data_IF_395610239597
#
_entry.id   IF_395610239597
#
_cell.length_a   1.000
_cell.length_b   1.000
_cell.length_c   1.000
_cell.angle_alpha   90.00
_cell.angle_beta   90.00
_cell.angle_gamma   90.00
#
_symmetry.space_group_name_H-M   'P 1'
#
loop_
_entity.id
_entity.type
_entity.pdbx_description
1 polymer ?
#
# COMPACT_ATOMS: atom_id res chain seq x y z
N UNK A 1 39.22 -43.23 -72.87
CA UNK A 1 39.58 -42.72 -73.91
C UNK A 1 38.78 -41.58 -73.88
N UNK A 2 39.61 -40.77 -74.60
CA UNK A 2 38.68 -39.33 -74.64
C UNK A 2 37.71 -38.80 -74.99
N UNK A 3 36.53 -37.70 -74.46
CA UNK A 3 36.03 -36.76 -75.09
C UNK A 3 36.02 -35.54 -74.46
N UNK A 4 37.24 -34.62 -74.41
CA UNK A 4 36.97 -32.80 -74.72
C UNK A 4 36.10 -32.33 -73.97
N UNK A 5 36.21 -31.84 -72.81
CA UNK A 5 35.88 -29.84 -73.22
C UNK A 5 34.57 -29.14 -73.63
N UNK A 6 34.10 -28.68 -72.25
CA UNK A 6 33.58 -26.66 -72.64
C UNK A 6 32.74 -26.94 -71.59
N UNK A 7 33.07 -26.07 -69.56
CA UNK A 7 32.08 -24.99 -69.43
C UNK A 7 33.66 -24.42 -68.71
N UNK A 8 34.06 -23.47 -69.09
CA UNK A 8 34.92 -22.35 -68.86
C UNK A 8 33.50 -21.50 -68.04
N UNK A 9 34.44 -20.74 -66.65
CA UNK A 9 33.85 -19.71 -66.22
C UNK A 9 32.56 -19.84 -65.54
N UNK A 10 32.59 -19.87 -64.09
CA UNK A 10 31.78 -19.34 -62.90
C UNK A 10 32.52 -19.73 -61.73
N UNK A 11 34.16 -19.48 -61.54
CA UNK A 11 34.38 -19.46 -59.84
C UNK A 11 34.41 -17.76 -59.61
N UNK A 12 34.14 -17.96 -58.31
CA UNK A 12 34.16 -16.35 -57.40
C UNK A 12 32.60 -16.09 -57.36
N UNK A 13 32.00 -16.36 -56.05
CA UNK A 13 31.41 -15.75 -55.10
C UNK A 13 31.08 -17.08 -54.25
N UNK A 14 32.09 -17.12 -53.27
CA UNK A 14 31.84 -17.54 -51.95
C UNK A 14 31.67 -16.39 -50.51
N UNK A 15 30.41 -15.93 -50.63
CA UNK A 15 30.54 -14.89 -49.92
C UNK A 15 29.59 -14.93 -48.48
N UNK A 16 30.56 -15.04 -47.75
CA UNK A 16 29.82 -14.42 -45.94
C UNK A 16 28.46 -15.06 -45.89
N UNK A 17 27.91 -16.36 -45.50
CA UNK A 17 26.64 -16.22 -44.55
C UNK A 17 27.21 -15.76 -43.02
N UNK A 18 27.20 -15.24 -42.84
CA UNK A 18 27.59 -14.49 -41.21
C UNK A 18 25.60 -14.65 -41.29
N UNK A 19 24.53 -15.35 -40.68
CA UNK A 19 23.47 -15.58 -40.05
C UNK A 19 23.64 -15.07 -39.15
N UNK A 20 23.22 -13.94 -38.66
CA UNK A 20 23.12 -13.06 -37.34
C UNK A 20 22.00 -13.57 -36.59
N UNK A 21 22.32 -14.64 -35.71
CA UNK A 21 21.03 -15.24 -34.72
C UNK A 21 20.49 -13.88 -34.05
N UNK A 22 19.40 -12.91 -34.53
CA UNK A 22 18.78 -12.10 -33.98
C UNK A 22 18.07 -12.45 -32.42
N UNK A 23 18.77 -11.86 -31.45
CA UNK A 23 18.36 -11.70 -30.12
C UNK A 23 17.00 -11.17 -30.21
N UNK A 24 15.99 -11.57 -30.35
CA UNK A 24 14.71 -11.49 -29.86
C UNK A 24 14.80 -10.84 -28.90
N UNK A 25 14.78 -9.82 -27.94
CA UNK A 25 14.82 -8.97 -27.37
C UNK A 25 13.11 -9.29 -27.02
N UNK A 26 12.32 -9.80 -25.71
CA UNK A 26 11.25 -9.55 -25.69
C UNK A 26 11.37 -8.03 -24.98
N UNK A 27 10.43 -7.11 -26.08
CA UNK A 27 10.09 -6.00 -25.56
C UNK A 27 8.77 -6.01 -24.63
N UNK A 28 8.30 -6.60 -23.45
CA UNK A 28 7.95 -6.73 -22.71
C UNK A 28 6.83 -5.38 -22.68
N UNK A 29 6.40 -4.70 -22.83
CA UNK A 29 5.76 -3.32 -22.26
C UNK A 29 5.34 -3.26 -20.51
N UNK A 30 5.50 -2.66 -20.36
CA UNK A 30 5.53 -3.03 -18.89
C UNK A 30 3.96 -2.78 -18.62
N UNK A 31 3.21 -3.59 -17.74
CA UNK A 31 2.10 -3.16 -17.42
C UNK A 31 1.54 -2.33 -16.86
N UNK A 32 0.27 -1.43 -17.78
CA UNK A 32 0.02 0.03 -16.94
C UNK A 32 -0.54 -0.27 -15.53
N UNK A 33 -0.01 0.42 -15.02
CA UNK A 33 -0.06 0.68 -13.36
C UNK A 33 -1.30 1.28 -12.97
N UNK A 34 -2.88 2.08 -13.42
CA UNK A 34 -2.95 3.12 -13.65
C UNK A 34 -4.27 2.48 -12.57
N UNK A 35 -4.86 3.62 -12.04
CA UNK A 35 -5.35 3.47 -10.60
C UNK A 35 -7.27 2.97 -11.31
N UNK A 36 -8.05 2.69 -10.39
CA UNK A 36 -9.70 2.23 -10.64
C UNK A 36 -10.30 3.81 -10.98
N UNK A 37 -11.13 3.64 -12.39
CA UNK A 37 -11.46 5.01 -12.66
C UNK A 37 -13.13 4.51 -12.59
N UNK A 38 -13.46 3.82 -11.22
CA UNK A 38 -14.91 3.45 -10.89
C UNK A 38 -15.59 4.73 -9.62
N UNK A 39 -16.56 4.69 -9.57
CA UNK A 39 -17.00 5.06 -8.63
C UNK A 39 -17.76 4.41 -7.22
N UNK A 40 -17.88 3.07 -8.17
CA UNK A 40 -18.30 2.05 -7.09
C UNK A 40 -17.18 1.43 -6.49
N UNK A 41 -16.99 1.25 -5.47
CA UNK A 41 -15.88 0.83 -4.52
C UNK A 41 -15.43 -0.56 -4.81
N UNK A 42 -16.72 -0.99 -5.17
CA UNK A 42 -16.51 -3.15 -5.15
C UNK A 42 -15.83 -2.98 -6.50
N UNK A 43 -16.40 -2.54 -7.64
CA UNK A 43 -16.00 -2.53 -8.82
C UNK A 43 -14.45 -2.07 -9.00
N UNK A 44 -13.88 -0.93 -8.08
CA UNK A 44 -12.59 -0.23 -7.86
C UNK A 44 -11.49 -1.39 -7.25
N UNK A 45 -12.59 -2.06 -6.17
CA UNK A 45 -11.29 -3.12 -5.49
C UNK A 45 -11.48 -4.14 -6.52
N UNK A 46 -11.70 -4.97 -7.40
CA UNK A 46 -11.74 -5.72 -8.35
C UNK A 46 -10.89 -5.45 -9.65
N UNK A 47 -10.90 -3.96 -9.72
CA UNK A 47 -10.07 -3.08 -10.39
C UNK A 47 -8.79 -3.49 -9.94
N UNK A 48 -8.43 -3.22 -9.02
CA UNK A 48 -7.36 -3.21 -8.30
C UNK A 48 -6.54 -4.39 -7.99
N UNK A 49 -7.55 -5.41 -7.53
CA UNK A 49 -7.25 -7.00 -7.44
C UNK A 49 -6.22 -7.19 -9.18
N UNK A 50 -6.81 -6.74 -9.58
CA UNK A 50 -6.49 -7.54 -10.98
C UNK A 50 -5.25 -7.09 -11.53
N UNK A 51 -5.11 -5.65 -11.07
CA UNK A 51 -4.22 -4.99 -11.62
C UNK A 51 -2.65 -5.11 -10.84
N UNK A 52 -3.12 -5.76 -9.44
CA UNK A 52 -2.14 -5.84 -8.75
C UNK A 52 -1.59 -7.80 -9.17
N UNK A 53 -2.51 -8.62 -9.37
CA UNK A 53 -2.12 -9.74 -10.01
C UNK A 53 -1.31 -9.84 -11.41
N UNK A 54 -1.53 -8.82 -12.31
CA UNK A 54 -0.59 -8.44 -13.35
C UNK A 54 0.37 -7.44 -13.02
N UNK A 55 1.34 -7.64 -12.08
CA UNK A 55 2.22 -7.13 -11.67
C UNK A 55 2.59 -6.04 -11.29
N UNK A 56 1.46 -5.06 -10.57
CA UNK A 56 1.43 -3.92 -10.11
C UNK A 56 2.01 -3.87 -8.75
N UNK A 57 2.59 -4.84 -7.98
CA UNK A 57 2.66 -5.07 -6.87
C UNK A 57 2.83 -3.82 -5.87
N UNK A 58 4.22 -3.46 -6.88
CA UNK A 58 4.50 -1.97 -6.14
C UNK A 58 3.89 -0.85 -5.46
N UNK A 59 3.09 -0.50 -6.22
CA UNK A 59 1.76 0.28 -6.36
C UNK A 59 0.33 -0.03 -5.79
N UNK A 60 0.96 -1.07 -4.72
CA UNK A 60 -0.28 -1.02 -3.45
C UNK A 60 -0.63 -0.14 -2.86
N UNK A 61 0.39 0.74 -2.45
CA UNK A 61 0.18 1.99 -1.32
C UNK A 61 -1.01 2.96 -1.93
N UNK A 62 -0.67 3.07 -3.32
CA UNK A 62 -1.64 3.97 -4.50
C UNK A 62 -3.06 3.33 -4.69
N UNK A 63 -2.93 1.86 -4.86
CA UNK A 63 -4.29 1.36 -5.52
C UNK A 63 -5.07 1.40 -3.98
N UNK A 64 -4.62 1.43 -2.93
CA UNK A 64 -4.85 1.27 -1.42
C UNK A 64 -5.85 2.76 -1.16
N UNK A 65 -4.72 3.70 -1.64
CA UNK A 65 -5.22 4.90 -1.46
C UNK A 65 -6.71 5.81 -2.37
N UNK A 66 -6.20 4.95 -3.67
CA UNK A 66 -7.47 5.53 -4.79
C UNK A 66 -8.81 4.63 -4.55
N UNK A 67 -8.73 3.47 -3.31
CA UNK A 67 -9.51 2.99 -2.86
C UNK A 67 -11.00 3.80 -1.68
N UNK A 68 -9.39 4.14 -0.71
CA UNK A 68 -10.05 4.95 0.36
C UNK A 68 -11.32 6.51 -0.87
N UNK A 69 -10.33 6.93 -1.06
CA UNK A 69 -10.70 8.17 -1.96
C UNK A 69 -12.29 8.07 -2.46
N UNK A 70 -12.15 7.00 -3.68
CA UNK A 70 -13.58 5.99 -3.90
C UNK A 70 -14.49 6.61 -2.90
N UNK A 71 -14.23 5.30 -1.54
CA UNK A 71 -15.15 5.51 -1.12
C UNK A 71 -15.56 6.55 -0.30
N UNK A 72 -14.86 7.51 0.10
CA UNK A 72 -15.12 8.90 0.36
C UNK A 72 -16.36 9.57 -0.69
N UNK A 73 -16.39 9.23 -1.14
CA UNK A 73 -17.57 9.67 -2.35
C UNK A 73 -18.94 9.07 -2.50
N UNK A 74 -18.89 7.67 -1.64
CA UNK A 74 -20.27 6.99 -1.43
C UNK A 74 -19.50 6.21 0.20
N UNK A 75 -20.07 6.84 1.26
CA UNK A 75 -19.59 6.51 2.32
C UNK A 75 -20.86 5.36 3.15
N UNK A 76 -20.13 4.18 3.26
CA UNK A 76 -21.25 3.41 3.86
C UNK A 76 -20.38 2.16 5.02
N UNK A 77 -21.38 1.91 6.13
CA UNK A 77 -20.77 1.26 7.11
C UNK A 77 -20.58 -0.03 6.64
N UNK A 78 -20.41 -1.18 5.76
CA UNK A 78 -20.18 -2.24 4.92
C UNK A 78 -18.71 -1.67 4.28
N UNK A 79 -18.18 -0.50 4.09
CA UNK A 79 -16.88 -0.43 3.39
C UNK A 79 -15.81 -0.63 4.32
N UNK A 80 -15.78 -0.59 5.45
CA UNK A 80 -14.73 -0.96 6.60
C UNK A 80 -15.03 -2.48 6.33
N UNK A 81 -15.69 -3.51 6.25
CA UNK A 81 -15.46 -4.10 5.75
C UNK A 81 -14.88 -5.29 4.13
N UNK A 82 -15.52 -4.58 3.45
CA UNK A 82 -15.21 -4.34 2.48
C UNK A 82 -13.20 -4.10 2.04
N UNK A 83 -12.79 -3.25 3.03
CA UNK A 83 -11.08 -2.88 3.25
C UNK A 83 -10.93 -4.14 4.15
N UNK A 84 -11.37 -4.66 5.05
CA UNK A 84 -10.87 -5.76 5.88
C UNK A 84 -10.86 -7.07 4.70
N UNK A 85 -11.76 -7.16 3.85
CA UNK A 85 -11.88 -8.60 2.90
C UNK A 85 -10.43 -8.15 1.86
N UNK A 86 -9.86 -6.97 1.46
CA UNK A 86 -9.51 -6.63 0.78
C UNK A 86 -7.89 -6.94 0.86
N UNK A 87 -7.52 -6.94 2.38
CA UNK A 87 -6.54 -7.00 3.00
C UNK A 87 -6.43 -8.26 3.32
N UNK A 88 -7.48 -9.36 3.44
CA UNK A 88 -6.94 -10.05 3.73
C UNK A 88 -7.37 -11.63 2.78
N UNK A 89 -7.38 -10.76 1.46
CA UNK A 89 -7.02 -11.32 0.09
C UNK A 89 -5.76 -11.06 -0.42
N UNK A 90 -5.12 -9.53 0.27
CA UNK A 90 -3.69 -8.81 -0.40
C UNK A 90 -2.69 -9.94 0.65
N UNK A 91 -3.46 -10.36 1.91
CA UNK A 91 -2.44 -11.70 2.21
C UNK A 91 -2.03 -12.45 1.91
N UNK A 92 -3.83 -13.42 1.29
CA UNK A 92 -3.53 -14.89 0.58
C UNK A 92 -3.11 -14.86 -0.68
N UNK A 93 -2.71 -13.49 -1.37
CA UNK A 93 -1.48 -13.86 -2.61
C UNK A 93 -0.87 -13.25 -2.25
N UNK A 94 -0.18 -13.43 -0.99
CA UNK A 94 1.12 -13.07 -0.63
C UNK A 94 1.72 -11.58 -1.15
N UNK A 95 0.65 -10.70 -1.51
CA UNK A 95 1.30 -9.12 -1.57
C UNK A 95 1.18 -8.25 -0.39
N UNK A 96 1.24 -8.83 0.25
CA UNK A 96 1.13 -8.03 1.83
C UNK A 96 1.37 -9.62 3.00
N UNK A 97 2.23 -9.06 4.01
CA UNK A 97 2.35 -10.13 5.01
C UNK A 97 1.26 -9.45 6.39
N UNK A 98 0.85 -10.75 7.02
CA UNK A 98 -0.32 -10.11 7.78
C UNK A 98 -0.16 -9.33 8.79
N UNK A 99 1.21 -8.55 9.18
CA UNK A 99 1.10 -7.36 9.65
C UNK A 99 1.08 -6.08 9.25
N UNK A 100 1.92 -6.21 8.04
CA UNK A 100 1.23 -5.02 6.99
C UNK A 100 0.13 -4.91 6.46
N UNK A 101 -1.29 -5.90 6.38
CA UNK A 101 -1.65 -5.61 6.34
C UNK A 101 -3.22 -5.33 7.82
N UNK A 102 -2.88 -6.14 8.73
CA UNK A 102 -3.11 -5.51 10.59
C UNK A 102 -2.78 -3.77 10.38
N UNK A 103 -1.34 -3.27 9.74
CA UNK A 103 -1.30 -1.84 9.87
C UNK A 103 -1.92 -1.06 9.39
N UNK A 104 -2.67 -1.49 7.76
CA UNK A 104 -3.28 -1.05 7.08
C UNK A 104 -4.40 -0.34 7.59
N UNK A 105 -5.41 -1.89 8.20
CA UNK A 105 -6.71 -1.45 8.78
C UNK A 105 -6.79 -0.57 10.16
N UNK A 106 -5.52 -1.01 10.68
CA UNK A 106 -5.62 -0.09 12.06
C UNK A 106 -5.61 1.31 12.02
N UNK A 107 -4.47 1.46 11.09
CA UNK A 107 -4.59 3.11 10.48
C UNK A 107 -5.73 3.41 10.38
N UNK A 108 -6.89 3.17 9.61
CA UNK A 108 -7.75 4.19 9.53
C UNK A 108 -9.07 3.86 10.15
N UNK A 109 -8.93 2.02 10.43
CA UNK A 109 -10.81 1.87 10.63
C UNK A 109 -10.30 1.04 12.25
N UNK A 110 -9.66 0.79 13.12
CA UNK A 110 -9.23 0.88 14.61
C UNK A 110 -9.33 1.94 15.25
N UNK A 111 -9.81 1.81 16.38
CA UNK A 111 -9.91 2.89 17.34
C UNK A 111 -8.72 2.89 18.32
N UNK A 112 -8.14 2.43 18.39
CA UNK A 112 -6.24 2.37 18.88
C UNK A 112 -5.59 3.16 17.97
N UNK A 113 -4.77 4.11 19.04
CA UNK A 113 -3.57 4.15 18.11
C UNK A 113 -2.22 3.71 17.92
N UNK A 114 -1.55 3.16 16.63
CA UNK A 114 -0.41 2.95 16.34
C UNK A 114 0.92 3.19 17.11
N UNK A 115 0.36 4.65 16.83
CA UNK A 115 1.26 5.64 17.46
C UNK A 115 1.40 5.50 18.85
N UNK A 116 0.84 5.17 19.91
CA UNK A 116 0.33 4.17 21.12
C UNK A 116 0.86 2.63 21.42
N UNK A 117 1.38 2.34 20.56
CA UNK A 117 2.02 0.98 20.43
C UNK A 117 2.86 0.31 21.21
N UNK A 118 3.64 1.44 21.85
CA UNK A 118 4.88 1.78 22.74
C UNK A 118 4.65 1.71 24.35
N UNK A 119 5.68 1.47 25.02
CA UNK A 119 5.86 1.81 26.35
C UNK A 119 5.54 3.12 26.64
N UNK A 120 4.94 4.26 26.53
CA UNK A 120 4.62 5.60 27.03
C UNK A 120 4.49 5.68 28.23
N UNK A 121 4.42 4.93 28.85
CA UNK A 121 4.71 4.80 30.51
C UNK A 121 5.93 5.26 31.29
N UNK A 122 6.78 5.46 30.91
CA UNK A 122 8.20 5.82 31.59
C UNK A 122 8.40 6.88 31.08
N UNK A 123 8.95 7.65 32.69
CA UNK A 123 9.78 8.95 32.47
C UNK A 123 10.64 9.30 31.54
N UNK A 124 11.70 8.36 31.66
CA UNK A 124 12.98 8.19 30.43
C UNK A 124 12.68 7.99 29.10
N UNK A 125 11.78 7.81 28.92
CA UNK A 125 11.43 7.84 27.42
C UNK A 125 10.07 8.38 26.92
N UNK A 126 9.45 8.61 27.18
CA UNK A 126 7.92 9.32 27.25
C UNK A 126 8.33 10.98 26.92
N UNK A 127 8.87 11.40 28.52
CA UNK A 127 8.32 13.37 29.16
C UNK A 127 9.47 13.96 27.61
N UNK A 128 10.81 13.06 27.63
CA UNK A 128 11.38 13.76 26.17
C UNK A 128 10.83 13.86 25.29
N UNK A 129 10.26 12.95 25.02
CA UNK A 129 9.29 12.97 23.49
C UNK A 129 7.92 12.92 23.35
N UNK A 130 7.27 13.66 24.61
CA UNK A 130 5.46 14.05 24.26
C UNK A 130 5.41 14.83 23.24
N UNK A 131 5.79 15.47 22.99
CA UNK A 131 4.85 16.38 21.63
C UNK A 131 5.23 15.78 20.59
N UNK A 132 6.32 14.91 20.09
CA UNK A 132 6.45 13.98 18.95
C UNK A 132 5.30 12.72 19.47
N UNK A 133 5.14 12.34 20.16
CA UNK A 133 4.02 11.10 20.78
C UNK A 133 2.59 11.91 19.90
N UNK A 134 2.09 12.90 20.66
CA UNK A 134 1.09 13.48 20.79
C UNK A 134 1.59 13.88 18.98
N UNK A 135 1.69 14.58 18.38
CA UNK A 135 1.66 14.64 16.83
C UNK A 135 1.62 13.39 15.93
N UNK A 136 2.23 12.86 16.99
CA UNK A 136 2.11 11.56 15.80
C UNK A 136 0.53 10.34 15.82
N UNK A 137 0.32 11.21 17.09
CA UNK A 137 -1.70 10.55 16.98
C UNK A 137 -2.19 11.37 16.94
N UNK A 138 -2.23 12.54 16.14
CA UNK A 138 -3.13 13.51 15.69
C UNK A 138 -3.02 13.36 14.23
N UNK A 139 -1.76 13.02 13.66
CA UNK A 139 -2.00 12.93 12.17
C UNK A 139 -2.29 11.46 12.22
N UNK A 140 -2.53 10.17 12.99
CA UNK A 140 -3.07 9.24 13.24
C UNK A 140 -4.43 9.28 13.26
N UNK A 141 -4.95 10.23 13.87
CA UNK A 141 -6.57 11.11 14.69
C UNK A 141 -6.76 11.31 13.37
N UNK A 142 -6.57 11.98 12.03
CA UNK A 142 -6.73 12.69 10.70
C UNK A 142 -7.17 11.00 10.11
N UNK A 143 -6.06 10.45 9.86
CA UNK A 143 -6.61 8.76 9.32
C UNK A 143 -7.74 8.14 9.76
N UNK A 144 -7.78 8.42 11.12
CA UNK A 144 -9.14 7.64 11.86
C UNK A 144 -10.23 8.33 10.82
N UNK A 145 -10.31 9.88 10.90
CA UNK A 145 -11.73 10.43 10.72
C UNK A 145 -11.60 10.20 9.21
N UNK A 146 -10.93 9.96 8.66
CA UNK A 146 -10.88 9.42 7.19
C UNK A 146 -11.77 7.80 6.76
N UNK A 147 -11.10 6.79 7.93
CA UNK A 147 -11.31 5.61 7.74
C UNK A 147 -12.36 5.52 8.26
N UNK A 148 -12.83 6.26 9.72
CA UNK A 148 -13.98 5.86 10.54
C UNK A 148 -15.12 6.84 9.97
N UNK A 149 -15.43 8.02 9.76
CA UNK A 149 -16.22 8.52 9.83
C UNK A 149 -16.33 9.04 8.13
N UNK A 150 -15.35 9.25 7.41
CA UNK A 150 -15.50 9.52 6.17
C UNK A 150 -15.44 8.48 4.75
N UNK A 151 -15.05 6.93 5.42
CA UNK A 151 -14.99 6.03 4.31
C UNK A 151 -16.40 5.14 4.89
N UNK A 152 -16.43 5.08 6.31
CA UNK A 152 -17.16 4.28 6.99
C UNK A 152 -18.49 4.63 7.81
N UNK A 153 -18.98 5.87 7.97
CA UNK A 153 -19.38 6.21 8.52
C UNK A 153 -20.00 6.20 10.09
N UNK A 154 -18.68 5.42 10.38
CA UNK A 154 -18.66 4.94 12.26
C UNK A 154 -18.36 6.30 12.89
N UNK A 155 -19.14 6.78 13.11
CA UNK A 155 -19.05 8.32 13.99
C UNK A 155 -18.77 7.79 15.33
N UNK A 156 -19.72 6.61 16.05
CA UNK A 156 -18.84 6.23 16.98
C UNK A 156 -17.87 5.76 17.61
N UNK A 157 -17.02 4.80 15.98
CA UNK A 157 -16.13 4.52 16.51
C UNK A 157 -14.90 6.07 16.49
N UNK A 158 -15.25 6.60 15.31
CA UNK A 158 -14.09 8.01 15.83
C UNK A 158 -14.09 8.97 16.43
N UNK A 159 -15.36 9.14 17.26
CA UNK A 159 -15.61 9.52 18.71
C UNK A 159 -15.06 9.00 19.77
N UNK A 160 -14.90 7.67 19.90
CA UNK A 160 -14.23 7.07 21.07
C UNK A 160 -12.37 7.30 20.72
N UNK A 161 -12.38 7.05 19.17
CA UNK A 161 -10.98 7.16 18.66
C UNK A 161 -10.35 9.03 19.59
N UNK A 162 -11.06 9.90 18.92
CA UNK A 162 -10.98 11.39 19.47
C UNK A 162 -10.77 11.38 20.52
N UNK A 163 -12.06 10.37 21.79
CA UNK A 163 -12.01 10.90 23.24
C UNK A 163 -10.23 10.28 23.63
N UNK A 164 -10.08 8.58 23.28
CA UNK A 164 -8.65 8.46 23.32
C UNK A 164 -7.79 8.99 23.44
N UNK A 165 -7.72 10.15 22.57
CA UNK A 165 -6.65 10.72 22.26
C UNK A 165 -6.38 11.64 23.83
N UNK A 166 -7.74 12.46 24.01
CA UNK A 166 -7.61 13.29 24.71
C UNK A 166 -6.88 12.80 26.14
N UNK A 167 -7.78 11.33 26.20
CA UNK A 167 -7.21 11.07 27.74
C UNK A 167 -5.84 10.76 27.57
N UNK A 168 -5.26 10.21 26.23
CA UNK A 168 -3.48 10.01 26.40
C UNK A 168 -3.03 11.46 26.76
N UNK A 169 -3.74 12.27 25.95
CA UNK A 169 -2.71 13.89 26.69
C UNK A 169 -2.59 14.34 27.62
N UNK A 170 -3.87 14.02 28.29
CA UNK A 170 -3.93 14.30 30.17
C UNK A 170 -2.98 13.26 30.67
N UNK A 171 -3.12 12.15 30.18
CA UNK A 171 -2.11 10.73 31.09
C UNK A 171 -0.52 11.29 31.35
N UNK A 172 -0.18 11.73 29.78
CA UNK A 172 1.30 11.78 29.62
C UNK A 172 1.53 13.34 29.97
N UNK A 173 0.40 14.28 30.07
CA UNK A 173 1.05 15.91 30.74
C UNK A 173 0.93 15.72 32.12
N UNK A 174 0.11 14.81 33.10
CA UNK A 174 0.45 14.04 34.31
C UNK A 174 1.77 13.31 34.77
N UNK A 175 1.84 12.51 34.00
CA UNK A 175 3.16 11.59 34.00
C UNK A 175 4.44 12.45 33.90
N UNK A 176 4.08 13.17 32.80
CA UNK A 176 5.38 14.11 32.95
C UNK A 176 5.65 15.12 33.88
N UNK A 177 5.39 15.61 34.26
CA UNK A 177 4.82 16.31 35.85
C UNK A 177 4.87 15.80 36.77
N UNK A 178 4.56 14.47 37.02
CA UNK A 178 4.76 13.90 37.69
C UNK A 178 6.18 13.42 38.14
N UNK A 179 6.87 13.02 37.28
CA UNK A 179 8.41 13.01 37.03
C UNK A 179 9.40 14.20 37.22
N UNK A 180 8.96 15.21 36.75
CA UNK A 180 9.61 16.37 36.93
C UNK A 180 9.58 16.97 38.58
N UNK A 181 8.56 16.51 39.27
CA UNK A 181 8.74 16.66 40.76
C UNK A 181 9.37 15.48 41.52
N UNK A 182 9.82 14.52 41.00
CA UNK A 182 10.55 13.38 41.58
C UNK A 182 12.15 13.70 41.54
N UNK A 183 12.43 14.70 40.63
CA UNK A 183 13.96 15.06 40.16
C UNK A 183 14.63 16.27 41.09
#
# INVERSE_FOLDING_TARGET
MNKYNAAKQLRILAGLIATSFVLAACASNAPSCVGPQSKNLANAINTAQSSLMQGCHTHFDRYYDDLLSIAEGDPKPENKQQFSEFLIWSTDKGLLSKRQAEDYYNRFFNIKFMSLKGDYNNCSHTCPNKQRVLFNMERELAEKERGLLKVSLDNEGYYRADQLYQEVELVLEATCSACAAVR
#
